data_IF_971925695804
#
_entry.id   IF_971925695804
#
_cell.length_a   1.000
_cell.length_b   1.000
_cell.length_c   1.000
_cell.angle_alpha   90.00
_cell.angle_beta   90.00
_cell.angle_gamma   90.00
#
_symmetry.space_group_name_H-M   'P 1'
#
loop_
_entity.id
_entity.type
_entity.pdbx_description
1 polymer ?
#
# COMPACT_ATOMS: atom_id res chain seq x y z
N UNK A 1 34.40 2.54 44.48
CA UNK A 1 33.61 1.67 43.70
C UNK A 1 32.93 1.96 42.69
N UNK A 2 33.80 1.13 41.80
CA UNK A 2 33.47 1.54 40.41
C UNK A 2 32.14 1.17 39.02
N UNK A 3 31.45 2.50 39.20
CA UNK A 3 29.98 2.72 38.12
C UNK A 3 30.56 2.37 36.60
N UNK A 4 32.00 2.55 36.75
CA UNK A 4 32.39 2.85 35.07
C UNK A 4 32.25 1.42 34.00
N UNK A 5 32.84 0.32 34.83
CA UNK A 5 33.26 -0.74 34.47
C UNK A 5 31.71 -1.52 34.09
N UNK A 6 30.65 -1.69 35.04
CA UNK A 6 29.43 -1.99 34.65
C UNK A 6 28.69 -1.48 33.83
N UNK A 7 28.88 0.01 33.69
CA UNK A 7 28.34 0.66 32.31
C UNK A 7 28.85 0.09 30.83
N UNK A 8 29.99 -0.27 30.51
CA UNK A 8 30.72 -0.81 29.84
C UNK A 8 30.64 -1.93 29.47
N UNK A 9 30.33 -2.86 30.64
CA UNK A 9 29.95 -4.37 30.17
C UNK A 9 28.58 -4.59 29.90
N UNK A 10 27.64 -3.82 30.39
CA UNK A 10 26.15 -3.64 29.92
C UNK A 10 26.28 -2.77 28.41
N UNK A 11 26.71 -2.24 28.03
CA UNK A 11 26.98 -1.60 26.54
C UNK A 11 27.55 -2.85 25.49
N UNK A 12 28.36 -3.68 26.31
CA UNK A 12 29.01 -4.05 24.98
C UNK A 12 27.99 -5.76 25.02
N UNK A 13 27.27 -6.16 26.27
CA UNK A 13 26.34 -7.41 26.11
C UNK A 13 25.39 -6.74 25.44
N UNK A 14 24.82 -5.96 25.02
CA UNK A 14 23.93 -5.32 24.94
C UNK A 14 23.80 -4.80 23.31
N UNK A 15 24.90 -4.37 22.76
CA UNK A 15 25.39 -4.60 21.51
C UNK A 15 25.42 -6.49 21.14
N UNK A 16 26.48 -7.12 21.38
CA UNK A 16 26.46 -8.29 21.15
C UNK A 16 25.23 -9.11 20.82
N UNK A 17 24.04 -8.92 21.79
CA UNK A 17 22.58 -9.20 21.66
C UNK A 17 21.70 -8.43 20.80
N UNK A 18 21.94 -7.29 20.00
CA UNK A 18 21.59 -6.68 19.13
C UNK A 18 20.34 -5.93 19.74
N UNK A 19 20.52 -5.64 21.22
CA UNK A 19 19.60 -4.86 21.49
C UNK A 19 19.43 -3.54 21.76
N UNK A 20 20.58 -2.89 21.50
CA UNK A 20 20.57 -1.43 21.07
C UNK A 20 20.40 -1.56 19.20
N UNK A 21 20.69 -2.14 18.74
CA UNK A 21 20.05 -2.33 17.43
C UNK A 21 18.50 -2.68 17.25
N UNK A 22 17.49 -2.97 18.18
CA UNK A 22 16.38 -3.00 17.89
C UNK A 22 15.86 -1.81 18.51
N UNK A 23 16.32 -1.31 19.72
CA UNK A 23 15.92 -0.30 20.26
C UNK A 23 15.66 0.90 19.32
N UNK A 24 17.41 0.96 18.49
CA UNK A 24 17.35 2.14 17.44
C UNK A 24 16.51 1.94 16.59
N UNK A 25 16.29 0.78 15.58
CA UNK A 25 14.74 0.39 15.09
C UNK A 25 14.02 1.25 15.34
N UNK A 26 13.48 1.26 16.70
CA UNK A 26 12.72 2.05 17.22
C UNK A 26 12.21 3.66 16.90
N UNK A 27 13.29 4.00 17.02
CA UNK A 27 13.49 5.16 16.92
C UNK A 27 13.71 5.85 15.26
N UNK A 28 14.29 4.88 14.38
CA UNK A 28 14.48 4.93 12.94
C UNK A 28 12.77 5.46 12.35
N UNK A 29 13.05 6.81 11.53
CA UNK A 29 12.09 6.90 10.77
C UNK A 29 11.79 6.37 9.82
N UNK A 30 10.70 6.09 9.60
CA UNK A 30 9.60 5.29 8.49
C UNK A 30 9.36 5.94 7.50
N UNK A 31 9.23 5.33 6.21
CA UNK A 31 8.93 5.80 5.04
C UNK A 31 7.71 5.70 4.89
N UNK A 32 7.04 6.50 5.14
CA UNK A 32 5.27 6.74 4.85
C UNK A 32 5.23 7.24 2.97
N UNK A 33 4.57 5.60 2.48
CA UNK A 33 4.11 4.92 1.53
C UNK A 33 2.54 5.19 1.57
N UNK A 34 1.82 5.64 0.28
CA UNK A 34 0.38 5.95 0.15
C UNK A 34 0.21 5.19 -1.02
N UNK A 35 -0.53 4.31 -0.77
CA UNK A 35 -1.07 3.49 -1.93
C UNK A 35 -2.28 3.72 -2.71
N UNK A 36 -2.47 3.93 -3.83
CA UNK A 36 -3.45 4.57 -4.89
C UNK A 36 -3.83 3.15 -5.94
N UNK A 37 -5.22 3.39 -6.20
CA UNK A 37 -5.24 2.91 -7.47
C UNK A 37 -7.10 2.13 -6.97
N UNK A 38 -7.32 1.46 -8.23
CA UNK A 38 -9.34 1.29 -8.31
C UNK A 38 -9.36 0.24 -7.51
N UNK A 39 -10.50 -0.26 -7.23
CA UNK A 39 -10.79 -1.35 -6.57
C UNK A 39 -10.16 -2.57 -7.47
N UNK A 40 -9.48 -3.96 -6.62
CA UNK A 40 -9.60 -5.35 -7.63
C UNK A 40 -8.20 -4.62 -8.39
N UNK A 41 -7.33 -3.58 -8.37
CA UNK A 41 -6.03 -3.31 -9.16
C UNK A 41 -5.33 -4.05 -8.11
N UNK A 42 -5.25 -5.11 -7.08
CA UNK A 42 -3.67 -5.57 -6.66
C UNK A 42 -3.26 -4.85 -5.59
N UNK A 43 -3.73 -4.07 -5.69
CA UNK A 43 -3.03 -3.01 -4.33
C UNK A 43 -2.64 -3.91 -2.62
N UNK A 44 -3.34 -4.45 -1.65
CA UNK A 44 -3.05 -5.14 -1.18
C UNK A 44 -2.56 -6.76 -1.58
N UNK A 45 -2.51 -7.13 -2.32
CA UNK A 45 -1.64 -8.45 -3.21
C UNK A 45 -0.24 -7.51 -3.52
N UNK A 46 -0.07 -7.00 -3.50
CA UNK A 46 1.55 -6.10 -3.93
C UNK A 46 2.08 -5.56 -2.69
N UNK A 47 1.08 -5.30 -1.82
CA UNK A 47 1.61 -5.03 -0.56
C UNK A 47 2.35 -6.39 0.12
N UNK A 48 1.28 -7.44 0.14
CA UNK A 48 1.56 -8.55 0.52
C UNK A 48 2.86 -9.54 -0.01
N UNK A 49 2.60 -9.18 -1.24
CA UNK A 49 4.10 -9.47 -1.99
C UNK A 49 5.27 -9.31 -2.03
N UNK A 50 5.14 -8.43 -0.99
CA UNK A 50 6.73 -7.32 -0.43
C UNK A 50 6.71 -7.75 0.79
N UNK A 51 5.64 -8.56 1.26
CA UNK A 51 6.07 -8.81 2.76
C UNK A 51 6.14 -10.55 3.16
N UNK A 52 5.85 -11.02 2.22
CA UNK A 52 5.14 -12.56 2.37
C UNK A 52 6.38 -12.87 1.33
N UNK A 53 6.94 -14.07 1.44
CA UNK A 53 7.63 -15.03 0.34
C UNK A 53 6.68 -15.93 -0.06
N UNK A 54 5.30 -16.05 0.26
CA UNK A 54 4.28 -16.68 -0.59
C UNK A 54 2.49 -15.89 0.18
N UNK A 55 2.57 -14.79 -1.05
CA UNK A 55 1.43 -14.06 -0.69
C UNK A 55 0.07 -14.97 -1.30
N UNK A 56 -0.64 -15.10 0.35
CA UNK A 56 -1.97 -15.58 -0.23
C UNK A 56 -3.36 -14.97 -1.22
N UNK A 57 -3.74 -15.95 -2.19
CA UNK A 57 -5.01 -15.31 -2.95
C UNK A 57 -6.20 -14.54 -2.25
N UNK A 58 -5.58 -13.27 -2.22
CA UNK A 58 -7.09 -12.61 -1.27
C UNK A 58 -8.67 -12.79 -1.93
N UNK A 59 -9.75 -12.91 -1.33
CA UNK A 59 -11.39 -13.03 -2.06
C UNK A 59 -11.28 -11.83 -2.11
N UNK A 60 -12.23 -11.37 -3.20
CA UNK A 60 -13.11 -10.03 -3.14
C UNK A 60 -14.22 -10.51 -1.83
N UNK A 61 -14.44 -11.23 -1.22
CA UNK A 61 -15.19 -10.79 0.17
C UNK A 61 -14.29 -9.79 1.07
N UNK A 62 -13.14 -10.20 1.27
CA UNK A 62 -12.07 -9.54 2.47
C UNK A 62 -11.86 -8.36 1.41
N UNK A 63 -12.34 -7.67 0.85
CA UNK A 63 -11.83 -6.27 0.62
C UNK A 63 -11.89 -5.67 1.57
N UNK A 64 -10.68 -4.29 2.02
CA UNK A 64 -10.33 -3.55 3.04
C UNK A 64 -11.13 -2.62 3.23
N UNK A 65 -12.03 -2.67 4.66
CA UNK A 65 -13.08 -2.31 5.02
C UNK A 65 -12.23 -0.78 5.84
N UNK A 66 -11.08 -0.90 6.18
CA UNK A 66 -10.42 0.24 6.55
C UNK A 66 -9.09 0.35 6.51
N UNK A 67 -8.37 0.99 6.50
CA UNK A 67 -6.76 1.45 6.02
C UNK A 67 -5.72 0.74 7.34
N UNK A 68 -5.33 -0.24 7.14
CA UNK A 68 -4.48 -1.03 7.63
C UNK A 68 -3.06 -0.83 7.42
N UNK A 69 -2.74 0.10 8.63
CA UNK A 69 -1.05 0.16 8.57
C UNK A 69 -0.08 -0.97 8.65
N UNK A 70 -0.03 -1.18 7.43
CA UNK A 70 1.49 -2.71 7.35
C UNK A 70 2.57 -1.76 7.83
N UNK A 71 3.04 -2.51 8.70
CA UNK A 71 4.88 -1.77 8.44
C UNK A 71 6.02 -2.78 8.30
N UNK A 72 6.66 -2.82 7.35
CA UNK A 72 8.05 -3.56 6.87
C UNK A 72 9.49 -2.82 6.80
N UNK A 73 10.19 -4.21 7.10
CA UNK A 73 12.02 -3.04 6.61
C UNK A 73 11.97 -3.79 5.13
N UNK A 74 12.32 -3.49 4.19
CA UNK A 74 12.79 -3.29 3.26
C UNK A 74 14.86 -3.06 3.02
N UNK A 75 15.36 -3.83 3.07
CA UNK A 75 17.49 -3.64 3.15
C UNK A 75 17.35 -2.52 3.98
N UNK A 76 17.16 -3.05 5.46
CA UNK A 76 17.07 -2.20 6.86
C UNK A 76 16.52 -1.07 6.71
N UNK A 77 15.71 -0.08 5.69
CA UNK A 77 14.93 0.66 5.92
C UNK A 77 13.37 0.74 6.02
N UNK A 78 12.63 0.86 7.44
CA UNK A 78 11.35 0.72 7.64
C UNK A 78 10.00 1.41 6.70
N UNK A 79 9.68 0.97 6.16
CA UNK A 79 8.15 1.36 5.26
C UNK A 79 6.71 1.37 6.27
N UNK A 80 6.03 2.05 6.32
CA UNK A 80 4.49 2.05 6.52
C UNK A 80 3.97 2.27 5.59
N UNK A 81 3.17 1.40 4.89
CA UNK A 81 2.50 1.29 3.37
C UNK A 81 1.06 1.49 4.58
N UNK A 82 0.31 2.82 3.56
CA UNK A 82 -1.38 3.54 3.80
C UNK A 82 -1.61 2.12 2.65
N UNK A 83 -2.76 1.12 2.98
CA UNK A 83 -3.18 1.07 1.81
C UNK A 83 -4.82 1.66 2.10
N UNK A 84 -5.29 2.23 1.14
CA UNK A 84 -6.57 2.87 0.59
C UNK A 84 -7.38 1.83 0.13
N UNK A 85 -9.01 2.24 0.87
CA UNK A 85 -9.96 1.26 -0.01
C UNK A 85 -10.08 2.35 -1.36
N UNK A 86 -9.65 1.10 -2.31
CA UNK A 86 -10.26 1.54 -3.81
C UNK A 86 -12.31 1.26 -3.84
N UNK A 87 -12.68 0.75 -3.28
CA UNK A 87 -14.11 1.24 -3.41
C UNK A 87 -14.75 2.54 -3.42
N UNK A 88 -15.82 2.78 -4.67
CA UNK A 88 -16.12 4.32 -5.06
C UNK A 88 -17.18 4.45 -3.60
N UNK A 89 -17.77 3.34 -2.51
CA UNK A 89 -18.55 3.28 -1.69
C UNK A 89 -17.61 3.84 -0.10
N UNK A 90 -16.17 3.62 -0.49
CA UNK A 90 -15.35 4.28 0.35
C UNK A 90 -14.99 5.44 0.20
N UNK A 91 -15.20 6.52 -0.87
CA UNK A 91 -14.95 7.97 -1.26
C UNK A 91 -14.45 8.70 -0.16
N UNK A 92 -15.17 8.88 0.85
CA UNK A 92 -15.25 9.39 2.34
C UNK A 92 -13.85 8.97 2.72
N UNK A 93 -13.74 7.56 3.46
CA UNK A 93 -12.66 7.11 3.95
C UNK A 93 -11.15 7.26 3.06
N UNK A 94 -11.23 7.06 2.43
CA UNK A 94 -10.18 7.12 1.14
C UNK A 94 -9.60 8.81 1.12
N UNK A 95 -10.54 9.83 0.89
CA UNK A 95 -9.69 11.39 0.71
C UNK A 95 -9.59 11.67 2.58
N UNK A 96 -10.00 11.00 3.22
CA UNK A 96 -9.78 11.46 4.85
C UNK A 96 -8.45 10.89 5.01
N UNK A 97 -8.43 9.55 4.26
CA UNK A 97 -7.15 8.91 4.43
C UNK A 97 -5.95 9.83 4.14
N UNK A 98 -5.97 10.49 2.56
CA UNK A 98 -5.61 10.80 2.23
C UNK A 98 -4.87 12.52 2.18
N UNK A 99 -5.95 12.44 2.43
CA UNK A 99 -5.87 14.28 3.86
C UNK A 99 -5.19 14.17 4.83
N UNK A 100 -5.39 13.08 5.69
CA UNK A 100 -4.56 12.75 6.69
C UNK A 100 -3.06 12.76 6.39
N UNK A 101 -2.59 12.22 5.51
CA UNK A 101 -1.12 11.50 5.27
C UNK A 101 -0.54 12.41 4.14
N UNK A 102 -1.20 13.13 3.62
CA UNK A 102 -0.20 13.61 2.31
C UNK A 102 0.69 14.81 2.97
N UNK A 103 0.44 15.40 3.99
CA UNK A 103 1.78 15.85 4.58
C UNK A 103 2.79 15.59 5.34
N UNK A 104 2.90 14.27 5.54
CA UNK A 104 4.07 13.65 5.72
C UNK A 104 4.12 12.07 5.05
N UNK A 105 4.05 12.72 3.28
CA UNK A 105 4.26 11.14 3.03
C UNK A 105 5.67 11.51 2.53
N UNK A 106 6.29 10.36 2.38
CA UNK A 106 7.64 9.97 2.02
C UNK A 106 7.55 10.02 -0.04
N UNK A 107 6.55 8.59 -0.02
CA UNK A 107 6.53 8.22 -1.63
C UNK A 107 4.75 8.16 -1.75
N UNK A 108 4.33 7.80 -2.81
CA UNK A 108 3.28 7.70 -3.38
C UNK A 108 3.27 6.83 -4.23
N UNK A 109 2.29 5.39 -4.34
CA UNK A 109 2.30 4.58 -5.54
C UNK A 109 0.93 4.52 -6.17
N UNK A 110 0.78 4.93 -7.39
CA UNK A 110 -0.67 4.32 -8.27
C UNK A 110 -0.15 3.10 -8.92
N UNK A 111 -1.20 2.28 -8.42
CA UNK A 111 -1.62 0.63 -8.97
C UNK A 111 -2.65 1.13 -10.12
N UNK A 112 -1.95 0.87 -11.06
CA UNK A 112 -2.72 0.98 -12.34
C UNK A 112 -3.01 -0.99 -12.79
N UNK A 113 -4.69 -1.29 -13.52
CA UNK A 113 -4.72 -2.73 -13.76
C UNK A 113 -5.89 -2.55 -14.78
N UNK A 114 -5.34 -2.05 -16.30
CA UNK A 114 -6.02 -1.99 -17.49
C UNK A 114 -7.12 -3.37 -17.96
N UNK A 115 -7.10 -4.59 -17.34
CA UNK A 115 -7.06 -5.90 -17.87
C UNK A 115 -7.59 -6.53 -16.92
N UNK A 116 -7.50 -6.15 -15.95
CA UNK A 116 -7.83 -7.46 -14.84
C UNK A 116 -9.22 -7.08 -14.87
N UNK A 117 -9.97 -8.05 -14.90
CA UNK A 117 -10.86 -8.83 -13.95
C UNK A 117 -11.11 -9.27 -12.91
N UNK A 118 -11.46 -9.38 -11.79
CA UNK A 118 -11.88 -9.84 -10.77
C UNK A 118 -12.39 -11.27 -11.01
N UNK A 119 -11.91 -12.27 -10.87
CA UNK A 119 -12.35 -13.40 -11.16
C UNK A 119 -13.72 -13.91 -12.08
N UNK A 120 -14.62 -14.79 -11.23
CA UNK A 120 -16.35 -14.80 -11.81
C UNK A 120 -17.24 -13.80 -12.59
N UNK A 121 -16.83 -12.35 -11.28
CA UNK A 121 -17.85 -11.17 -11.48
C UNK A 121 -16.89 -10.13 -12.64
N UNK A 122 -16.56 -10.70 -14.28
CA UNK A 122 -16.07 -9.90 -15.19
C UNK A 122 -15.49 -10.29 -16.31
N UNK A 123 -15.09 -11.68 -16.02
CA UNK A 123 -14.56 -12.61 -17.05
C UNK A 123 -16.20 -12.64 -18.65
N UNK A 124 -17.04 -12.72 -18.02
CA UNK A 124 -17.84 -12.62 -19.06
C UNK A 124 -18.24 -10.85 -19.80
N UNK A 125 -17.64 -10.41 -19.37
CA UNK A 125 -17.61 -8.81 -19.53
C UNK A 125 -16.18 -8.08 -20.35
N UNK A 126 -15.11 -8.99 -19.83
CA UNK A 126 -13.87 -8.43 -20.24
C UNK A 126 -13.18 -9.66 -21.41
N UNK A 127 -14.12 -10.73 -21.54
CA UNK A 127 -13.70 -11.72 -22.73
C UNK A 127 -14.80 -11.87 -23.22
N UNK A 128 -14.67 -11.68 -24.96
CA UNK A 128 -15.85 -11.91 -25.58
C UNK A 128 -16.39 -13.27 -25.66
N UNK A 129 -17.70 -13.50 -26.41
CA UNK A 129 -18.03 -15.31 -26.87
C UNK A 129 -16.81 -15.77 -27.34
N UNK A 130 -16.44 -15.23 -28.07
CA UNK A 130 -15.00 -15.49 -28.96
C UNK A 130 -13.95 -15.65 -28.20
N UNK A 131 -13.81 -15.61 -27.38
CA UNK A 131 -12.77 -15.70 -26.32
C UNK A 131 -11.94 -14.40 -26.16
N UNK A 132 -11.73 -13.32 -26.97
CA UNK A 132 -11.06 -12.66 -27.21
C UNK A 132 -10.84 -11.10 -26.22
N UNK A 133 -10.08 -10.36 -26.07
CA UNK A 133 -10.34 -9.35 -24.88
C UNK A 133 -11.41 -8.18 -25.70
N UNK A 134 -12.72 -8.01 -24.48
CA UNK A 134 -13.39 -6.84 -24.99
C UNK A 134 -12.82 -5.40 -24.94
N UNK A 135 -12.90 -5.11 -26.01
CA UNK A 135 -11.81 -3.78 -25.85
C UNK A 135 -12.68 -2.50 -24.94
N UNK A 136 -14.21 -2.98 -25.32
CA UNK A 136 -14.80 -1.71 -24.56
C UNK A 136 -14.77 -1.85 -22.89
N UNK A 137 -14.53 -2.81 -22.40
CA UNK A 137 -14.76 -3.26 -20.86
C UNK A 137 -13.26 -2.48 -20.33
N UNK A 138 -11.97 -2.91 -21.41
CA UNK A 138 -10.66 -1.92 -21.34
C UNK A 138 -10.92 -0.56 -21.01
N UNK A 139 -11.61 0.08 -22.50
CA UNK A 139 -11.76 1.32 -22.47
C UNK A 139 -12.86 2.10 -20.99
N UNK A 140 -13.53 0.78 -20.58
CA UNK A 140 -14.61 1.58 -19.89
C UNK A 140 -13.40 1.62 -18.25
N UNK A 141 -12.30 0.76 -18.15
CA UNK A 141 -11.64 0.75 -17.05
C UNK A 141 -10.68 1.94 -17.27
N UNK A 142 -10.07 2.23 -18.15
CA UNK A 142 -9.19 3.15 -18.14
C UNK A 142 -10.06 4.48 -17.80
N UNK A 143 -11.11 4.73 -18.55
CA UNK A 143 -12.20 5.92 -17.92
C UNK A 143 -12.31 5.87 -16.55
N UNK A 144 -12.47 5.07 -15.69
CA UNK A 144 -12.51 5.14 -14.08
C UNK A 144 -11.23 5.13 -13.40
N UNK A 145 -9.83 4.59 -14.01
CA UNK A 145 -8.78 4.71 -13.44
C UNK A 145 -8.63 6.59 -13.74
N UNK A 146 -8.64 7.04 -14.88
CA UNK A 146 -8.65 8.40 -14.98
C UNK A 146 -9.28 9.42 -13.82
N UNK A 147 -10.53 9.15 -13.90
CA UNK A 147 -11.51 9.98 -13.66
C UNK A 147 -11.05 9.79 -11.92
N UNK A 148 -10.60 9.06 -11.35
CA UNK A 148 -10.16 8.61 -9.96
C UNK A 148 -9.10 9.27 -9.73
N UNK A 149 -7.80 9.29 -10.72
CA UNK A 149 -6.86 9.85 -10.44
C UNK A 149 -6.38 11.27 -10.69
N UNK A 150 -7.89 11.58 -11.29
CA UNK A 150 -8.20 13.67 -11.35
C UNK A 150 -8.60 13.62 -10.01
N UNK A 151 -9.91 13.03 -9.47
CA UNK A 151 -9.95 12.94 -7.54
C UNK A 151 -8.95 12.81 -7.29
N UNK A 152 -7.95 12.00 -7.14
CA UNK A 152 -6.90 12.17 -5.62
C UNK A 152 -5.88 13.29 -6.05
N UNK A 153 -5.76 13.50 -7.43
CA UNK A 153 -4.91 14.77 -7.79
C UNK A 153 -5.26 16.21 -7.38
N UNK A 154 -6.89 16.46 -7.16
CA UNK A 154 -6.98 17.21 -6.85
C UNK A 154 -6.92 17.60 -5.07
N UNK A 155 -6.85 16.63 -4.17
CA UNK A 155 -6.55 16.35 -2.99
C UNK A 155 -5.31 16.47 -2.59
N UNK A 156 -4.10 15.96 -3.64
CA UNK A 156 -2.83 16.04 -3.36
C UNK A 156 -1.75 17.36 -3.58
N UNK A 157 -3.18 18.21 -4.08
CA UNK A 157 -2.69 19.11 -4.62
C UNK A 157 -1.83 19.61 -6.32
N UNK A 158 -2.37 18.81 -7.12
CA UNK A 158 -2.00 18.67 -8.03
C UNK A 158 -3.19 19.93 -9.07
N UNK A 159 -2.44 20.34 -10.02
CA UNK A 159 -3.48 21.17 -10.81
C UNK A 159 -4.13 20.18 -11.66
N UNK A 160 -5.49 20.41 -11.94
CA UNK A 160 -6.13 18.94 -12.79
C UNK A 160 -5.40 19.60 -14.43
N UNK A 161 -5.51 18.67 -15.50
CA UNK A 161 -5.13 19.09 -16.18
C UNK A 161 -6.05 19.38 -17.35
#
# INVERSE_FOLDING_TARGET
MDIGIGAKQIHDIAKQQGWIDQLLALFKKRVKVLMLGSSGVGKTNLIQSLTTDMPEVIHYSTRTSGTPASSMEINKVPFSFIDTPGQEAHESIRRQAIREHCGSLDLLIDVVCYGYHEYARGKARAITQNGTINPEYLAANRRREIRELQEWSGILGGTAP
#
